data_IF_983199037062
#
_entry.id   IF_983199037062
#
_cell.length_a   1.000
_cell.length_b   1.000
_cell.length_c   1.000
_cell.angle_alpha   90.00
_cell.angle_beta   90.00
_cell.angle_gamma   90.00
#
_symmetry.space_group_name_H-M   'P 1'
#
loop_
_entity.id
_entity.type
_entity.pdbx_description
1 polymer ?
#
# COMPACT_ATOMS: atom_id res chain seq x y z
N UNK A 1 -6.20 -11.51 -61.81
CA UNK A 1 -6.59 -9.57 -61.89
C UNK A 1 -5.55 -9.51 -61.07
N UNK A 2 -5.03 -8.42 -60.98
CA UNK A 2 -4.27 -7.44 -60.33
C UNK A 2 -5.61 -7.43 -58.90
N UNK A 3 -5.21 -7.99 -57.44
CA UNK A 3 -6.13 -7.71 -56.71
C UNK A 3 -6.29 -6.02 -56.37
N UNK A 4 -5.76 -5.15 -57.08
CA UNK A 4 -5.80 -3.35 -56.42
C UNK A 4 -5.13 -2.49 -57.60
N UNK A 5 -5.99 -1.71 -57.94
CA UNK A 5 -5.24 -0.38 -58.83
C UNK A 5 -3.80 -0.07 -58.93
N UNK A 6 -3.29 -0.13 -60.14
CA UNK A 6 -2.02 0.38 -60.12
C UNK A 6 -1.22 1.61 -59.23
N UNK A 7 -0.64 1.59 -58.40
CA UNK A 7 -0.37 2.17 -57.06
C UNK A 7 -1.16 2.58 -55.80
N UNK A 8 -1.93 1.64 -55.55
CA UNK A 8 -2.70 1.95 -54.07
C UNK A 8 -1.78 1.67 -53.17
N UNK A 9 -1.33 0.56 -53.42
CA UNK A 9 -0.63 0.53 -51.85
C UNK A 9 0.48 1.25 -51.74
N UNK A 10 1.33 1.75 -52.75
CA UNK A 10 2.50 2.81 -52.37
C UNK A 10 1.39 3.90 -51.96
N UNK A 11 0.54 4.55 -52.59
CA UNK A 11 0.08 5.99 -52.15
C UNK A 11 -0.69 5.33 -50.77
N UNK A 12 -1.49 4.08 -50.07
CA UNK A 12 -1.58 4.30 -49.02
C UNK A 12 -0.41 4.15 -47.83
N UNK A 13 0.73 3.55 -47.84
CA UNK A 13 1.78 3.30 -47.36
C UNK A 13 2.37 4.75 -47.15
N UNK A 14 2.38 6.00 -48.09
CA UNK A 14 2.72 7.43 -48.16
C UNK A 14 1.59 8.01 -47.20
N UNK A 15 0.47 7.76 -47.18
CA UNK A 15 -0.38 8.61 -46.56
C UNK A 15 -0.54 7.69 -44.66
N UNK A 16 -0.08 6.65 -44.56
CA UNK A 16 -0.01 5.93 -42.97
C UNK A 16 1.44 6.68 -42.85
N UNK A 17 2.47 6.64 -43.63
CA UNK A 17 3.73 7.57 -43.06
C UNK A 17 3.48 9.14 -43.34
N UNK A 18 2.73 9.52 -43.17
CA UNK A 18 2.25 10.77 -43.26
C UNK A 18 1.35 11.34 -42.07
N UNK A 19 0.56 10.74 -41.79
CA UNK A 19 -0.52 10.31 -40.56
C UNK A 19 0.50 9.82 -39.37
N UNK A 20 1.40 8.98 -39.11
CA UNK A 20 1.49 8.94 -37.85
C UNK A 20 2.03 9.52 -36.74
N UNK A 21 1.87 11.02 -36.99
CA UNK A 21 2.19 11.92 -35.91
C UNK A 21 0.74 12.54 -35.54
N UNK A 22 -0.08 12.22 -36.30
CA UNK A 22 -1.15 13.29 -36.80
C UNK A 22 -1.95 12.83 -35.40
N UNK A 23 -2.95 14.27 -35.01
CA UNK A 23 -4.29 13.78 -34.72
C UNK A 23 -5.49 12.88 -35.14
N UNK A 24 -6.66 12.16 -34.84
CA UNK A 24 -7.60 11.08 -35.61
C UNK A 24 -8.01 12.43 -36.26
N UNK A 25 -8.71 13.39 -35.96
CA UNK A 25 -9.38 14.15 -36.46
C UNK A 25 -8.49 14.51 -38.42
N UNK A 26 -7.74 14.95 -38.02
CA UNK A 26 -6.37 15.46 -39.37
C UNK A 26 -6.02 13.98 -39.91
N UNK A 27 -5.97 13.30 -40.07
CA UNK A 27 -5.78 12.16 -40.24
C UNK A 27 -6.34 11.28 -40.88
N UNK A 28 -8.12 11.70 -40.39
CA UNK A 28 -9.46 11.33 -41.04
C UNK A 28 -9.96 12.19 -42.17
N UNK A 29 -9.24 13.91 -42.59
CA UNK A 29 -9.24 14.28 -43.42
C UNK A 29 -8.34 14.06 -44.29
N UNK A 30 -7.01 13.95 -44.21
CA UNK A 30 -6.28 13.40 -45.06
C UNK A 30 -6.54 12.24 -46.01
N UNK A 31 -7.53 11.26 -45.33
CA UNK A 31 -7.86 10.15 -45.79
C UNK A 31 -9.03 10.43 -47.17
N UNK A 32 -9.90 11.86 -46.94
CA UNK A 32 -10.18 11.88 -47.96
C UNK A 32 -9.23 12.33 -49.63
N UNK A 33 -8.26 13.26 -49.45
CA UNK A 33 -7.36 13.12 -50.38
C UNK A 33 -6.89 11.74 -51.43
N UNK A 34 -6.66 10.95 -50.46
CA UNK A 34 -6.64 9.33 -50.97
C UNK A 34 -7.28 8.79 -51.52
N UNK A 35 -8.74 9.14 -50.79
CA UNK A 35 -10.01 8.69 -51.45
C UNK A 35 -10.60 9.20 -52.46
N UNK A 36 -10.21 10.64 -53.00
CA UNK A 36 -10.10 11.13 -53.71
C UNK A 36 -9.42 10.49 -55.52
N UNK A 37 -8.10 10.05 -55.13
CA UNK A 37 -7.01 9.37 -55.81
C UNK A 37 -7.78 7.96 -56.07
N UNK A 38 -8.44 7.34 -55.41
CA UNK A 38 -9.02 5.99 -55.81
C UNK A 38 -10.33 6.02 -55.30
N UNK A 39 -11.41 6.40 -56.22
CA UNK A 39 -12.61 6.97 -55.87
C UNK A 39 -13.57 5.64 -55.72
N UNK A 40 -13.43 3.99 -56.72
CA UNK A 40 -13.35 2.83 -56.80
C UNK A 40 -13.03 1.60 -55.65
N UNK A 41 -12.28 2.78 -54.59
CA UNK A 41 -11.82 1.69 -53.69
C UNK A 41 -12.54 2.08 -52.21
N UNK A 42 -13.13 1.23 -51.60
CA UNK A 42 -13.54 1.92 -50.55
C UNK A 42 -12.84 1.34 -49.50
N UNK A 43 -12.32 2.55 -48.36
CA UNK A 43 -10.79 2.45 -47.70
C UNK A 43 -11.81 3.07 -46.18
N UNK A 44 -10.98 2.32 -45.09
CA UNK A 44 -11.71 2.88 -43.91
C UNK A 44 -10.22 2.92 -42.97
N UNK A 45 -10.14 4.26 -41.49
CA UNK A 45 -8.82 4.36 -41.11
C UNK A 45 -9.66 3.96 -39.94
N UNK A 46 -8.74 3.11 -39.28
CA UNK A 46 -8.95 2.80 -37.92
C UNK A 46 -8.02 2.87 -36.97
N UNK A 47 -8.15 3.15 -35.91
CA UNK A 47 -7.03 3.77 -34.90
C UNK A 47 -7.02 3.23 -33.48
N UNK A 48 -6.14 3.55 -33.07
CA UNK A 48 -5.85 3.07 -31.84
C UNK A 48 -4.94 4.04 -30.67
N UNK A 49 -4.85 4.10 -29.61
CA UNK A 49 -3.64 5.48 -28.80
C UNK A 49 -2.99 3.92 -27.94
N UNK A 50 -1.57 4.35 -28.19
CA UNK A 50 -0.37 3.75 -27.47
C UNK A 50 -0.47 3.88 -26.48
N UNK A 51 -0.41 3.30 -25.01
CA UNK A 51 0.14 3.36 -23.67
C UNK A 51 1.43 2.87 -23.31
N UNK A 52 2.46 2.76 -22.93
CA UNK A 52 2.75 4.55 -22.29
C UNK A 52 3.10 5.19 -23.56
N UNK A 53 2.32 6.57 -23.96
CA UNK A 53 3.38 7.36 -24.88
C UNK A 53 2.38 8.13 -25.65
N UNK A 54 0.77 8.16 -25.64
CA UNK A 54 -0.30 9.16 -26.26
C UNK A 54 -0.50 8.96 -27.90
N UNK A 55 0.69 8.56 -28.37
CA UNK A 55 0.74 8.62 -29.79
C UNK A 55 -0.08 7.69 -30.46
N UNK A 56 -0.92 7.62 -31.72
CA UNK A 56 -2.06 7.20 -32.54
C UNK A 56 -1.03 6.12 -33.26
N UNK A 57 -1.69 4.85 -33.63
CA UNK A 57 -1.41 4.02 -34.08
C UNK A 57 -2.81 4.17 -35.38
N UNK A 58 -2.81 4.06 -36.65
CA UNK A 58 -3.14 3.55 -37.63
C UNK A 58 -3.16 2.94 -38.72
N UNK A 59 -4.26 1.87 -39.16
CA UNK A 59 -4.82 1.06 -40.15
C UNK A 59 -5.54 1.80 -40.64
N UNK A 60 -5.05 0.92 -42.59
CA UNK A 60 -5.88 1.36 -43.93
C UNK A 60 -6.20 -0.06 -43.79
N UNK A 61 -7.55 -0.17 -43.88
CA UNK A 61 -8.33 -1.17 -44.29
C UNK A 61 -8.92 -1.03 -45.68
N UNK A 62 -8.87 -1.83 -46.33
CA UNK A 62 -9.07 -1.71 -47.52
C UNK A 62 -10.01 -3.04 -48.16
N UNK A 63 -11.70 -2.74 -48.62
CA UNK A 63 -12.07 -3.71 -48.75
C UNK A 63 -11.96 -4.06 -50.65
N UNK A 64 -11.81 -5.37 -50.81
CA UNK A 64 -11.81 -6.05 -51.46
C UNK A 64 -12.47 -7.14 -52.00
N UNK A 65 -12.91 -7.61 -53.10
CA UNK A 65 -14.11 -8.66 -53.65
C UNK A 65 -14.29 -9.89 -52.71
N UNK A 66 -12.88 -10.43 -52.10
CA UNK A 66 -13.09 -11.56 -51.11
C UNK A 66 -12.12 -11.23 -49.80
N UNK A 67 -12.10 -10.15 -49.67
CA UNK A 67 -11.96 -9.51 -48.19
C UNK A 67 -11.45 -8.42 -47.91
N UNK A 68 -10.67 -8.13 -46.80
CA UNK A 68 -10.40 -6.58 -46.22
C UNK A 68 -8.38 -7.17 -46.29
N UNK A 69 -8.10 -6.23 -47.06
CA UNK A 69 -6.47 -5.52 -46.08
C UNK A 69 -6.44 -4.94 -45.51
N UNK A 70 -5.65 -5.46 -44.44
CA UNK A 70 -5.33 -3.86 -43.61
C UNK A 70 -3.86 -3.51 -43.92
N UNK A 71 -3.46 -2.29 -44.26
CA UNK A 71 -1.92 -1.84 -44.39
C UNK A 71 -1.50 -1.03 -43.23
N UNK A 72 -0.82 -1.38 -42.66
CA UNK A 72 0.17 -0.61 -41.16
C UNK A 72 1.13 -0.15 -41.50
N UNK A 73 1.73 1.00 -41.18
CA UNK A 73 2.85 1.66 -41.04
C UNK A 73 3.52 1.72 -39.19
N UNK A 74 3.94 0.96 -38.50
CA UNK A 74 5.08 1.32 -37.86
C UNK A 74 6.42 1.76 -38.13
N UNK A 75 6.51 2.98 -37.45
CA UNK A 75 7.84 3.69 -37.14
C UNK A 75 9.15 3.02 -36.26
N UNK A 76 9.99 3.38 -36.64
CA UNK A 76 11.01 2.56 -35.73
C UNK A 76 11.02 2.28 -34.03
N UNK A 77 10.09 3.26 -33.61
CA UNK A 77 10.38 3.30 -32.24
C UNK A 77 8.51 3.18 -31.52
N UNK A 78 8.28 2.06 -32.34
CA UNK A 78 6.44 1.38 -32.61
C UNK A 78 6.23 0.30 -33.09
N UNK A 79 5.58 -0.84 -32.35
CA UNK A 79 5.60 -2.27 -32.39
C UNK A 79 4.47 -2.21 -33.76
N UNK A 80 4.32 -3.08 -34.58
CA UNK A 80 3.39 -3.06 -35.61
C UNK A 80 2.44 -3.76 -35.03
N UNK A 81 1.18 -3.69 -35.21
CA UNK A 81 -0.08 -3.67 -34.96
C UNK A 81 -0.44 -5.43 -34.51
N UNK A 82 0.07 -6.42 -35.74
CA UNK A 82 -0.31 -7.90 -35.76
C UNK A 82 0.95 -8.44 -34.39
N UNK A 83 1.99 -7.36 -33.91
CA UNK A 83 3.04 -7.72 -33.33
C UNK A 83 2.17 -7.59 -31.10
N UNK A 84 1.46 -6.32 -31.32
CA UNK A 84 0.72 -5.72 -30.30
C UNK A 84 -0.10 -6.63 -29.38
N UNK A 85 -0.40 -7.61 -29.89
CA UNK A 85 -1.04 -8.63 -29.23
C UNK A 85 -0.34 -9.58 -28.52
N UNK A 86 0.71 -10.22 -29.19
CA UNK A 86 1.94 -11.20 -29.32
C UNK A 86 2.94 -10.66 -27.93
N UNK A 87 2.02 -10.07 -26.84
CA UNK A 87 3.04 -10.26 -25.47
C UNK A 87 3.97 -10.60 -25.78
N UNK A 88 5.41 -9.90 -25.52
CA UNK A 88 6.41 -10.53 -25.98
C UNK A 88 6.62 -11.33 -24.73
N UNK A 89 7.63 -12.34 -25.28
CA UNK A 89 7.82 -13.61 -24.10
C UNK A 89 8.57 -12.97 -22.88
N UNK A 90 9.22 -11.83 -22.58
CA UNK A 90 9.46 -10.99 -21.65
C UNK A 90 8.58 -10.28 -20.50
N UNK A 91 7.78 -9.53 -21.38
CA UNK A 91 6.74 -8.86 -21.05
C UNK A 91 5.79 -9.68 -20.02
N UNK A 92 6.23 -11.07 -20.37
CA UNK A 92 5.24 -11.72 -19.64
C UNK A 92 6.36 -12.33 -17.90
N UNK A 93 7.66 -12.00 -17.65
CA UNK A 93 8.29 -12.75 -17.24
C UNK A 93 8.70 -11.32 -15.87
N UNK A 94 8.10 -11.51 -14.82
CA UNK A 94 8.20 -10.62 -13.46
C UNK A 94 9.60 -10.45 -12.94
N UNK A 95 10.07 -11.67 -12.29
CA UNK A 95 11.18 -12.20 -11.99
C UNK A 95 12.20 -13.49 -12.92
N UNK A 96 13.62 -13.54 -13.40
CA UNK A 96 14.21 -14.55 -13.62
C UNK A 96 15.05 -15.00 -12.23
N UNK A 97 14.84 -16.18 -11.71
CA UNK A 97 15.78 -16.41 -10.70
C UNK A 97 16.53 -18.36 -11.39
N UNK A 98 18.00 -17.88 -11.45
CA UNK A 98 18.58 -18.94 -11.81
C UNK A 98 18.25 -19.55 -12.76
N UNK A 99 17.91 -18.51 -13.99
CA UNK A 99 17.61 -18.96 -15.03
C UNK A 99 16.40 -19.15 -15.46
N UNK A 100 15.57 -19.71 -14.43
CA UNK A 100 14.09 -19.89 -14.45
C UNK A 100 13.11 -18.44 -14.43
N UNK A 101 11.94 -18.02 -15.47
CA UNK A 101 11.11 -17.29 -15.56
C UNK A 101 10.38 -17.21 -14.50
N UNK A 102 9.67 -16.18 -13.40
CA UNK A 102 8.73 -16.14 -12.80
C UNK A 102 7.47 -15.36 -14.12
N UNK A 103 6.77 -16.01 -13.98
CA UNK A 103 5.69 -15.20 -15.22
C UNK A 103 4.91 -14.45 -14.61
N UNK A 104 3.86 -13.38 -14.85
CA UNK A 104 3.14 -12.74 -14.38
C UNK A 104 2.08 -13.64 -13.75
N UNK A 105 1.54 -14.53 -14.72
CA UNK A 105 0.74 -15.65 -14.28
C UNK A 105 1.23 -16.35 -12.92
N UNK A 106 2.14 -16.63 -12.78
CA UNK A 106 2.72 -16.92 -11.64
C UNK A 106 3.19 -15.81 -10.21
N UNK A 107 2.99 -14.50 -10.63
CA UNK A 107 3.72 -13.34 -9.66
C UNK A 107 2.24 -13.35 -9.03
N UNK A 108 0.86 -13.35 -10.22
CA UNK A 108 -0.26 -13.15 -9.48
C UNK A 108 -1.00 -14.25 -8.60
N UNK A 109 -0.21 -15.67 -8.83
CA UNK A 109 -1.23 -16.62 -8.20
C UNK A 109 -0.14 -16.38 -6.60
N UNK A 110 0.88 -15.41 -6.38
CA UNK A 110 1.45 -15.48 -5.02
C UNK A 110 0.73 -14.26 -4.88
N UNK A 111 0.37 -13.10 -5.47
CA UNK A 111 -0.35 -11.97 -4.97
C UNK A 111 -1.72 -13.01 -4.46
N UNK A 112 -1.80 -13.80 -4.82
CA UNK A 112 -3.48 -14.32 -4.81
C UNK A 112 -3.08 -15.13 -2.81
N UNK A 113 -2.47 -14.92 -2.49
CA UNK A 113 -2.09 -14.88 -0.90
C UNK A 113 -2.59 -13.40 -0.39
N UNK A 114 -2.68 -12.14 -1.29
CA UNK A 114 -3.12 -10.94 -0.90
C UNK A 114 -4.90 -11.57 -0.56
N UNK A 115 -5.45 -11.73 -1.01
CA UNK A 115 -7.11 -12.58 -0.22
C UNK A 115 -6.98 -13.34 0.63
N UNK A 116 -5.92 -13.92 1.36
CA UNK A 116 -6.22 -14.15 3.01
C UNK A 116 -6.05 -13.16 3.54
N UNK A 117 -5.22 -11.84 3.22
CA UNK A 117 -4.70 -10.49 4.21
C UNK A 117 -5.75 -9.61 3.88
N UNK A 118 -6.90 -9.13 4.47
CA UNK A 118 -7.63 -8.26 4.17
C UNK A 118 -6.58 -6.85 4.57
N UNK A 119 -6.04 -6.64 5.16
CA UNK A 119 -4.63 -5.67 6.10
C UNK A 119 -4.34 -5.33 4.67
N UNK A 120 -3.79 -6.01 3.73
CA UNK A 120 -2.74 -5.89 2.31
C UNK A 120 -3.76 -5.68 1.27
N UNK A 121 -4.96 -5.66 1.38
CA UNK A 121 -6.05 -5.21 0.37
C UNK A 121 -6.29 -3.47 0.77
N UNK A 122 -6.64 -3.22 2.02
CA UNK A 122 -6.66 -2.26 3.19
C UNK A 122 -5.93 -1.19 2.49
N UNK A 123 -3.97 -1.66 2.41
CA UNK A 123 -3.21 -0.86 2.38
C UNK A 123 -3.01 -0.25 1.02
N UNK A 124 -3.39 -1.20 0.12
CA UNK A 124 -3.63 -1.22 -1.49
C UNK A 124 -4.97 0.27 -1.77
N UNK A 125 -5.78 0.05 -0.93
CA UNK A 125 -7.19 0.95 -1.47
C UNK A 125 -6.43 1.96 -0.85
N UNK A 126 -5.99 2.14 0.75
CA UNK A 126 -5.19 3.42 1.25
C UNK A 126 -4.91 4.12 0.45
N UNK A 127 -3.59 3.73 -0.47
CA UNK A 127 -2.56 4.14 -1.32
C UNK A 127 -3.28 5.27 -2.08
N UNK A 128 -4.60 4.29 -2.85
CA UNK A 128 -5.00 4.73 -3.99
C UNK A 128 -6.02 5.85 -3.24
N UNK A 129 -6.87 5.98 -2.53
CA UNK A 129 -7.68 7.06 -2.01
C UNK A 129 -6.31 8.27 -1.69
N UNK A 130 -5.48 7.94 -0.98
CA UNK A 130 -4.35 8.63 -0.83
C UNK A 130 -3.76 9.99 -1.79
N UNK A 131 -3.86 8.61 -3.14
CA UNK A 131 -3.30 9.34 -4.32
C UNK A 131 -4.67 10.21 -4.86
N UNK A 132 -5.56 9.65 -4.43
CA UNK A 132 -6.67 10.84 -5.90
C UNK A 132 -7.06 11.63 -4.52
N UNK A 133 -6.66 11.83 -3.26
CA UNK A 133 -7.17 13.14 -2.38
C UNK A 133 -5.44 14.20 -2.81
N UNK A 134 -4.29 13.49 -2.87
CA UNK A 134 -3.29 14.43 -3.55
C UNK A 134 -3.46 15.14 -5.06
N UNK A 135 -4.12 14.35 -5.92
CA UNK A 135 -4.59 14.71 -7.22
C UNK A 135 -6.00 15.59 -7.23
N UNK A 136 -6.19 15.54 -6.26
CA UNK A 136 -7.63 16.66 -6.35
C UNK A 136 -7.24 17.95 -5.17
N UNK A 137 -6.05 17.99 -4.22
CA UNK A 137 -5.88 19.17 -4.03
C UNK A 137 -4.23 18.73 -3.89
N UNK A 138 -3.49 19.52 -4.81
CA UNK A 138 -2.11 18.95 -4.66
C UNK A 138 -1.37 19.76 -3.76
N UNK A 139 -0.14 18.91 -2.92
CA UNK A 139 0.57 19.76 -2.38
C UNK A 139 1.61 20.06 -2.96
N UNK A 140 2.04 21.27 -2.96
CA UNK A 140 3.41 21.88 -3.69
C UNK A 140 3.97 22.19 -2.51
N UNK A 141 5.11 21.30 -2.46
CA UNK A 141 6.80 21.92 -1.79
C UNK A 141 7.31 22.78 -1.97
N UNK A 142 7.76 23.93 -1.28
CA UNK A 142 9.05 24.60 -1.47
C UNK A 142 10.44 23.63 -1.77
N UNK A 143 10.84 24.22 -2.36
CA UNK A 143 12.48 24.04 -2.45
C UNK A 143 13.18 23.46 -0.58
N UNK A 144 12.69 24.66 -0.14
CA UNK A 144 13.32 24.44 1.70
C UNK A 144 12.25 23.60 2.19
N UNK A 145 11.11 23.23 2.33
CA UNK A 145 10.54 22.05 2.30
C UNK A 145 10.89 20.37 2.19
N UNK A 146 10.98 20.69 0.62
CA UNK A 146 11.80 19.62 0.09
C UNK A 146 12.67 19.19 0.91
N UNK A 147 13.85 20.20 1.02
CA UNK A 147 15.13 19.97 2.18
C UNK A 147 15.42 19.25 2.90
N UNK A 148 14.18 20.00 3.70
CA UNK A 148 13.94 19.47 5.38
C UNK A 148 13.38 18.27 5.08
N UNK A 149 12.36 17.59 4.00
CA UNK A 149 11.66 16.35 4.16
C UNK A 149 13.22 15.73 3.88
N UNK A 150 13.44 15.99 3.25
CA UNK A 150 14.91 15.03 2.32
C UNK A 150 15.95 14.51 3.64
N UNK A 151 16.32 15.67 4.42
CA UNK A 151 16.73 15.39 6.08
C UNK A 151 16.38 14.86 6.58
N UNK A 152 14.79 14.72 6.79
CA UNK A 152 14.09 13.96 8.11
C UNK A 152 14.13 12.76 7.28
N UNK A 153 13.47 12.33 6.46
CA UNK A 153 14.11 10.74 5.78
C UNK A 153 15.29 10.26 5.56
N UNK A 154 16.35 11.08 5.83
CA UNK A 154 17.67 10.60 6.10
C UNK A 154 18.36 10.32 7.27
N UNK A 155 17.72 11.19 8.30
CA UNK A 155 17.85 10.48 10.12
C UNK A 155 16.76 9.63 10.06
N UNK A 156 15.23 9.87 9.88
CA UNK A 156 14.49 8.46 9.97
C UNK A 156 15.32 6.99 9.58
N UNK A 157 16.12 6.73 8.57
CA UNK A 157 16.57 5.53 8.15
C UNK A 157 18.07 5.57 8.34
N UNK A 158 18.68 6.15 9.35
CA UNK A 158 19.67 6.41 10.01
C UNK A 158 20.91 6.84 8.65
N UNK A 159 20.32 7.53 7.62
CA UNK A 159 21.02 7.61 5.94
C UNK A 159 22.01 8.93 6.42
N UNK A 160 22.57 9.21 7.20
CA UNK A 160 23.50 10.20 7.90
C UNK A 160 24.80 10.99 6.93
N UNK A 161 25.40 10.06 6.34
CA UNK A 161 26.50 10.56 5.15
C UNK A 161 25.77 10.48 4.19
N UNK A 162 26.61 11.02 3.01
CA UNK A 162 26.45 11.20 1.55
C UNK A 162 26.32 9.81 1.22
N UNK A 163 27.61 9.01 1.97
CA UNK A 163 27.98 7.36 1.02
C UNK A 163 26.60 6.76 1.74
N UNK A 164 26.30 6.63 2.94
CA UNK A 164 25.05 5.85 3.03
C UNK A 164 23.81 6.30 2.09
N UNK A 165 23.96 7.01 2.53
CA UNK A 165 22.72 7.65 0.83
C UNK A 165 23.23 7.15 -0.30
N UNK A 166 24.03 6.67 -0.76
CA UNK A 166 24.32 6.81 -2.10
C UNK A 166 24.00 4.96 -2.19
N UNK A 167 24.60 4.42 -0.65
CA UNK A 167 24.71 2.81 -0.94
C UNK A 167 23.09 2.58 -1.12
N UNK A 168 22.43 3.00 0.17
CA UNK A 168 20.65 2.92 0.09
C UNK A 168 20.29 3.19 -0.84
N UNK A 169 20.23 4.29 -1.87
CA UNK A 169 19.80 3.96 -3.43
C UNK A 169 20.16 3.24 -4.09
N UNK A 170 22.00 3.14 -4.39
CA UNK A 170 22.81 1.96 -5.25
C UNK A 170 21.52 0.13 -4.88
N UNK A 171 21.61 -0.19 -3.46
CA UNK A 171 21.02 -0.96 -3.07
C UNK A 171 19.68 -1.28 -3.88
N UNK A 172 18.52 -0.15 -4.07
CA UNK A 172 17.60 0.29 -4.40
C UNK A 172 17.52 0.67 -5.74
N UNK A 173 18.23 0.45 -6.86
CA UNK A 173 18.25 0.98 -7.98
C UNK A 173 17.76 2.11 -8.02
N UNK A 174 18.06 3.29 -6.99
CA UNK A 174 17.24 4.44 -7.69
C UNK A 174 18.28 5.45 -7.72
N UNK A 175 18.04 6.70 -8.60
CA UNK A 175 18.96 7.86 -8.76
C UNK A 175 18.15 9.06 -7.87
N UNK A 176 18.92 10.48 -8.10
CA UNK A 176 18.74 11.09 -7.53
C UNK A 176 17.46 11.93 -7.88
N UNK A 177 16.36 11.74 -8.44
CA UNK A 177 15.06 12.50 -9.06
C UNK A 177 14.12 10.96 -8.71
N UNK A 178 14.57 10.16 -8.76
CA UNK A 178 13.90 8.84 -7.82
C UNK A 178 13.49 8.98 -6.32
N UNK A 179 15.10 9.34 -5.67
CA UNK A 179 14.34 9.64 -4.17
C UNK A 179 13.79 10.91 -3.82
N UNK A 180 14.24 11.97 -4.86
CA UNK A 180 13.09 13.12 -4.68
C UNK A 180 11.59 13.15 -4.77
N UNK A 181 11.30 12.45 -5.92
CA UNK A 181 9.94 11.41 -6.23
C UNK A 181 9.46 11.35 -4.78
N UNK A 182 10.53 10.00 -4.36
CA UNK A 182 9.76 9.27 -2.81
C UNK A 182 10.01 10.55 -1.86
N UNK A 183 10.47 11.30 -1.35
CA UNK A 183 10.52 12.16 -0.52
C UNK A 183 9.34 12.93 -0.56
N UNK A 184 9.00 13.66 -1.85
CA UNK A 184 7.81 14.39 -2.18
C UNK A 184 6.80 13.63 -1.79
N UNK A 185 6.45 12.26 -1.91
CA UNK A 185 5.75 11.85 -2.15
C UNK A 185 5.35 11.34 -0.42
N UNK A 186 6.14 10.68 0.37
CA UNK A 186 6.02 10.87 1.67
C UNK A 186 5.70 12.03 2.56
N UNK A 187 6.39 13.38 1.85
CA UNK A 187 5.64 14.82 2.20
C UNK A 187 4.75 15.28 2.42
N UNK A 188 4.45 14.91 1.18
CA UNK A 188 2.69 15.28 0.91
C UNK A 188 2.26 14.55 1.24
N UNK A 189 2.18 13.09 2.02
CA UNK A 189 1.37 12.58 2.81
C UNK A 189 1.38 13.12 4.27
N UNK A 190 2.68 13.24 4.59
CA UNK A 190 2.60 13.98 6.00
C UNK A 190 1.76 15.24 5.77
N UNK A 191 1.80 16.30 5.11
CA UNK A 191 1.24 17.63 4.80
C UNK A 191 -0.51 16.92 5.01
N UNK A 192 -0.99 16.50 4.30
CA UNK A 192 -2.34 15.83 3.95
C UNK A 192 -2.88 15.70 5.31
N UNK A 193 -2.43 14.62 5.90
CA UNK A 193 -2.28 13.78 7.33
C UNK A 193 -2.54 15.56 8.23
N UNK A 194 -1.86 15.69 8.46
CA UNK A 194 -1.31 17.45 9.00
C UNK A 194 -2.90 17.94 8.57
N UNK A 195 -3.70 18.20 7.83
CA UNK A 195 -4.45 18.78 6.99
C UNK A 195 -5.76 18.37 7.72
N UNK A 196 -5.76 16.92 8.00
CA UNK A 196 -6.99 16.29 7.86
C UNK A 196 -7.54 16.01 9.34
N UNK A 197 -6.45 16.45 10.18
CA UNK A 197 -5.98 16.50 11.64
C UNK A 197 -5.92 17.78 12.96
N UNK A 198 -5.51 18.60 11.56
CA UNK A 198 -5.22 20.22 12.05
C UNK A 198 -6.43 20.38 13.32
N UNK A 199 -7.52 20.14 12.73
CA UNK A 199 -8.56 20.84 14.01
C UNK A 199 -8.85 19.57 15.30
N UNK A 200 -8.96 18.50 14.98
CA UNK A 200 -9.01 17.49 15.94
C UNK A 200 -8.15 17.31 16.79
N UNK A 201 -6.65 17.26 16.84
CA UNK A 201 -5.79 16.71 17.53
C UNK A 201 -5.78 16.91 19.09
N UNK A 202 -6.14 18.49 18.67
CA UNK A 202 -6.18 18.80 20.69
C UNK A 202 -7.76 18.31 21.36
N UNK A 203 -8.55 18.54 20.47
CA UNK A 203 -10.07 18.00 20.95
C UNK A 203 -9.79 16.83 21.68
N UNK A 204 -9.41 15.79 20.43
CA UNK A 204 -9.15 14.20 20.97
C UNK A 204 -8.44 13.68 21.86
N UNK A 205 -7.28 14.69 22.01
CA UNK A 205 -6.47 14.67 22.93
C UNK A 205 -7.13 14.79 24.60
N UNK A 206 -7.59 15.94 25.01
CA UNK A 206 -8.73 16.44 25.75
C UNK A 206 -9.79 15.49 25.78
N UNK A 207 -10.27 14.59 25.55
CA UNK A 207 -11.11 13.90 24.99
C UNK A 207 -11.02 12.58 26.15
N UNK A 208 -9.67 11.60 25.42
CA UNK A 208 -9.14 10.68 26.25
C UNK A 208 -7.46 10.71 26.74
N UNK A 209 -7.17 11.75 27.46
CA UNK A 209 -6.34 11.89 28.05
C UNK A 209 -5.63 10.64 28.58
N UNK A 210 -6.33 10.06 29.31
CA UNK A 210 -5.67 8.19 29.71
C UNK A 210 -5.29 7.61 29.06
N UNK A 211 -6.18 7.30 27.46
CA UNK A 211 -5.82 6.65 26.78
C UNK A 211 -4.46 6.79 25.79
N UNK A 212 -4.02 8.10 26.31
CA UNK A 212 -2.55 8.79 25.45
C UNK A 212 -1.29 8.60 26.68
N UNK A 213 -1.71 8.08 27.62
CA UNK A 213 -0.70 7.75 28.78
C UNK A 213 0.64 6.67 27.96
N UNK A 214 2.00 6.79 28.09
CA UNK A 214 2.97 5.74 27.43
C UNK A 214 3.04 4.89 28.38
N UNK A 215 3.02 3.72 28.52
CA UNK A 215 3.66 2.60 29.19
C UNK A 215 4.83 1.70 28.85
N UNK A 216 5.53 1.42 29.57
CA UNK A 216 6.73 0.83 29.86
C UNK A 216 6.24 -0.42 30.25
N UNK A 217 6.30 -1.56 29.21
CA UNK A 217 5.93 -2.66 29.36
C UNK A 217 6.74 -3.86 29.19
N UNK A 218 6.28 -5.15 29.85
CA UNK A 218 7.07 -6.57 28.95
C UNK A 218 5.96 -7.20 28.86
N UNK A 219 6.41 -7.82 27.23
CA UNK A 219 5.15 -8.46 26.85
C UNK A 219 5.93 -9.88 26.63
N UNK A 220 5.12 -10.79 27.54
CA UNK A 220 5.69 -12.44 27.45
C UNK A 220 4.70 -12.98 26.57
N UNK A 221 5.51 -14.02 25.49
CA UNK A 221 4.42 -14.35 24.27
C UNK A 221 5.00 -15.94 24.66
N UNK A 222 3.89 -16.59 24.71
CA UNK A 222 3.67 -18.07 25.38
C UNK A 222 3.36 -18.69 23.56
N UNK A 223 4.00 -19.64 23.65
CA UNK A 223 3.45 -20.76 22.67
C UNK A 223 2.00 -21.33 22.39
N UNK A 224 1.39 -21.32 23.89
CA UNK A 224 0.14 -21.74 23.67
C UNK A 224 -0.91 -20.60 24.80
N UNK A 225 -2.21 -20.50 24.51
CA UNK A 225 -3.00 -19.94 25.19
C UNK A 225 -2.65 -20.03 26.54
N UNK A 226 -3.33 -21.41 26.96
CA UNK A 226 -3.31 -22.34 28.40
C UNK A 226 -2.14 -21.61 29.09
N UNK A 227 -0.91 -21.12 28.50
CA UNK A 227 -0.13 -20.95 29.58
C UNK A 227 0.13 -19.72 29.53
N UNK A 228 -0.48 -18.82 28.54
CA UNK A 228 -0.61 -17.61 28.90
C UNK A 228 -1.70 -16.68 29.69
N UNK A 229 -2.55 -17.76 29.76
CA UNK A 229 -3.81 -17.54 31.16
C UNK A 229 -3.04 -18.40 32.47
N UNK A 230 -2.49 -19.13 32.69
CA UNK A 230 -1.73 -19.53 33.77
C UNK A 230 -0.81 -18.69 34.18
N UNK A 231 -0.17 -18.24 33.01
CA UNK A 231 1.07 -17.62 33.44
C UNK A 231 0.34 -15.81 34.21
N UNK A 232 -0.51 -15.29 33.51
CA UNK A 232 -1.18 -13.66 34.39
C UNK A 232 -1.98 -14.61 35.41
N UNK A 233 -2.17 -15.15 35.86
CA UNK A 233 -3.04 -15.66 37.06
C UNK A 233 -1.95 -15.88 37.95
N UNK A 234 -0.99 -16.50 37.85
CA UNK A 234 0.49 -16.34 38.96
C UNK A 234 1.20 -15.26 39.23
N UNK A 235 1.49 -14.51 37.74
CA UNK A 235 2.16 -12.93 37.93
C UNK A 235 1.06 -11.85 38.68
N UNK A 236 0.07 -12.34 38.86
CA UNK A 236 -1.35 -10.97 39.40
C UNK A 236 -1.68 -11.61 41.40
N UNK A 237 -1.03 -12.74 41.05
CA UNK A 237 -0.98 -13.68 42.35
C UNK A 237 -0.11 -12.85 43.17
N UNK A 238 1.27 -12.76 42.53
CA UNK A 238 2.41 -12.73 42.81
C UNK A 238 3.20 -11.38 42.81
N UNK A 239 1.97 -10.47 42.49
CA UNK A 239 2.07 -8.95 42.52
C UNK A 239 1.78 -8.02 43.53
N UNK A 240 2.62 -7.48 43.92
CA UNK A 240 2.67 -6.03 44.43
C UNK A 240 2.14 -4.79 43.90
N UNK A 241 0.94 -3.92 43.59
CA UNK A 241 0.29 -2.80 43.04
C UNK A 241 1.23 -1.56 43.73
N UNK A 242 1.91 -0.66 42.71
CA UNK A 242 1.80 0.46 43.27
C UNK A 242 0.68 1.59 43.26
N UNK A 243 0.28 1.97 44.76
CA UNK A 243 -0.27 2.38 45.18
C UNK A 243 -0.44 4.04 44.94
N UNK A 244 0.72 4.51 45.13
CA UNK A 244 0.86 6.04 44.64
C UNK A 244 2.48 6.28 45.09
N UNK A 245 2.96 6.20 45.33
CA UNK A 245 4.59 6.50 46.17
C UNK A 245 5.89 6.19 44.92
N UNK A 246 6.50 7.20 44.62
CA UNK A 246 7.54 6.45 43.44
C UNK A 246 8.47 5.39 43.72
N UNK A 247 8.60 5.17 45.31
CA UNK A 247 9.65 4.28 46.08
C UNK A 247 8.87 3.17 45.87
N UNK A 248 7.87 2.84 45.96
CA UNK A 248 6.66 2.08 46.09
C UNK A 248 6.61 1.32 44.14
N UNK A 249 6.50 2.62 43.15
CA UNK A 249 6.65 2.01 42.00
C UNK A 249 7.80 1.34 41.69
N UNK A 250 8.85 1.92 42.20
CA UNK A 250 10.41 1.36 41.80
C UNK A 250 10.56 -0.17 42.13
N UNK A 251 9.86 -0.31 43.26
CA UNK A 251 9.74 -1.88 44.00
C UNK A 251 9.31 -1.97 43.34
N UNK A 252 7.46 -2.12 42.94
CA UNK A 252 7.15 -2.83 42.49
C UNK A 252 7.35 -3.15 40.50
N UNK A 253 7.81 -2.45 40.28
CA UNK A 253 8.77 -2.24 38.94
C UNK A 253 9.73 -3.38 38.91
N UNK A 254 10.48 -3.01 40.43
CA UNK A 254 11.62 -4.32 39.95
C UNK A 254 10.98 -5.61 40.09
N UNK A 255 10.11 -5.71 41.09
CA UNK A 255 9.87 -7.50 41.20
C UNK A 255 9.15 -7.97 39.84
N UNK A 256 8.09 -6.49 39.53
CA UNK A 256 7.38 -7.72 37.92
C UNK A 256 8.41 -7.76 37.19
N UNK A 257 9.72 -7.18 36.82
CA UNK A 257 10.72 -7.69 36.26
C UNK A 257 11.26 -8.98 36.64
N UNK A 258 11.42 -8.63 37.48
CA UNK A 258 12.28 -10.33 37.94
C UNK A 258 11.31 -11.31 38.09
N UNK A 259 10.01 -11.55 38.30
CA UNK A 259 9.02 -12.58 37.95
C UNK A 259 8.39 -12.40 36.56
N UNK A 260 8.51 -11.44 35.84
CA UNK A 260 8.67 -11.70 34.49
C UNK A 260 9.69 -12.78 33.78
N UNK A 261 10.91 -12.57 34.09
CA UNK A 261 12.08 -12.73 33.69
C UNK A 261 11.94 -14.40 34.44
N UNK A 262 11.58 -14.49 35.13
CA UNK A 262 11.67 -15.81 35.99
C UNK A 262 10.58 -16.64 35.21
N UNK A 263 9.69 -16.19 34.66
CA UNK A 263 8.60 -16.90 34.30
C UNK A 263 8.62 -17.34 32.86
N UNK A 264 9.60 -16.35 32.04
CA UNK A 264 10.46 -16.58 31.11
C UNK A 264 11.08 -17.40 30.98
N UNK A 265 12.24 -17.80 31.69
CA UNK A 265 13.12 -18.71 31.28
C UNK A 265 12.70 -20.08 32.20
N UNK A 266 11.62 -20.48 33.24
CA UNK A 266 10.94 -21.65 33.35
C UNK A 266 9.95 -21.82 32.08
N UNK A 267 9.13 -21.29 32.01
CA UNK A 267 8.07 -21.67 30.68
C UNK A 267 8.75 -21.17 29.49
N UNK A 268 9.79 -20.55 29.31
CA UNK A 268 9.95 -20.55 27.69
C UNK A 268 9.10 -19.39 27.00
N UNK A 269 8.40 -18.32 27.27
CA UNK A 269 8.07 -17.13 27.18
C UNK A 269 9.31 -16.30 26.35
N UNK A 270 8.98 -15.71 25.02
CA UNK A 270 9.56 -14.58 24.40
C UNK A 270 9.27 -13.17 24.81
N UNK A 271 10.36 -12.57 25.93
CA UNK A 271 9.93 -11.32 26.75
C UNK A 271 10.71 -10.39 25.80
N UNK A 272 9.77 -9.24 25.55
CA UNK A 272 9.75 -8.49 24.66
C UNK A 272 8.91 -6.81 25.51
N UNK A 273 10.36 -5.94 25.99
CA UNK A 273 10.40 -4.69 26.36
C UNK A 273 9.55 -3.77 25.11
N UNK A 274 8.50 -3.08 25.39
CA UNK A 274 7.84 -2.23 24.58
C UNK A 274 7.46 -0.79 25.45
N UNK A 275 7.52 0.29 24.29
CA UNK A 275 6.98 1.74 25.03
C UNK A 275 5.24 1.55 24.24
N UNK A 276 4.07 1.71 24.70
CA UNK A 276 3.02 1.55 24.26
C UNK A 276 2.08 2.78 24.34
N UNK A 277 0.98 3.36 23.94
CA UNK A 277 -0.06 3.92 24.37
C UNK A 277 -1.24 2.96 25.28
N UNK A 278 -1.65 3.69 26.54
CA UNK A 278 -2.81 2.87 26.97
C UNK A 278 -3.68 2.38 26.39
N UNK A 279 -4.58 2.88 25.62
CA UNK A 279 -5.41 2.43 24.40
C UNK A 279 -5.43 1.42 23.24
N UNK A 280 -3.67 1.17 23.46
CA UNK A 280 -3.51 0.03 22.56
C UNK A 280 -3.07 -1.04 22.83
N UNK A 281 -3.51 -1.22 24.23
CA UNK A 281 -3.67 -2.37 25.32
C UNK A 281 -5.12 -2.55 25.42
N UNK A 282 -5.89 -1.72 24.89
CA UNK A 282 -7.17 -2.16 24.87
C UNK A 282 -8.23 -1.51 26.14
N UNK A 283 -9.58 -1.93 26.04
CA UNK A 283 -10.21 -1.58 27.53
C UNK A 283 -9.80 -1.82 29.06
N UNK A 284 -9.35 -2.77 28.87
CA UNK A 284 -8.99 -3.68 29.85
C UNK A 284 -7.54 -2.51 30.79
N UNK A 285 -7.05 -2.31 29.90
CA UNK A 285 -5.73 -1.20 30.07
C UNK A 285 -6.22 -0.04 31.07
N UNK A 286 -7.53 0.38 30.75
CA UNK A 286 -8.27 1.30 31.55
C UNK A 286 -7.51 1.81 33.28
N UNK A 287 -7.32 2.53 34.02
CA UNK A 287 -6.91 2.69 35.16
C UNK A 287 -5.84 1.72 35.79
N UNK A 288 -4.84 1.29 34.83
CA UNK A 288 -3.39 0.37 35.20
C UNK A 288 -2.18 1.31 35.69
N UNK A 289 -1.66 0.62 36.45
CA UNK A 289 -0.67 1.45 37.05
C UNK A 289 0.60 0.65 37.08
N UNK A 290 1.89 0.85 37.75
CA UNK A 290 2.96 -0.03 37.53
C UNK A 290 2.88 -1.15 39.01
N UNK A 291 3.34 -2.66 37.89
CA UNK A 291 2.86 -3.78 38.49
C UNK A 291 1.81 -4.30 38.01
N UNK A 292 0.68 -3.38 37.61
CA UNK A 292 -0.32 -4.15 36.78
C UNK A 292 0.09 -5.56 35.38
N UNK A 293 -0.80 -6.44 35.96
CA UNK A 293 -0.62 -7.75 34.83
C UNK A 293 -2.09 -7.67 33.94
N UNK A 294 -2.08 -7.48 32.79
CA UNK A 294 -2.95 -7.68 31.58
C UNK A 294 -2.77 -8.82 30.75
N UNK A 295 -3.46 -9.43 30.27
CA UNK A 295 -4.01 -10.83 29.33
C UNK A 295 -4.17 -12.01 30.05
N UNK A 296 -4.50 -13.21 29.25
CA UNK A 296 -5.76 -14.06 29.66
C UNK A 296 -6.32 -14.32 28.80
N UNK A 297 -6.47 -13.03 27.57
CA UNK A 297 -7.68 -13.44 26.75
C UNK A 297 -7.92 -14.06 25.53
N UNK A 298 -7.64 -13.92 24.45
CA UNK A 298 -7.82 -14.90 23.22
C UNK A 298 -6.19 -15.03 22.82
N UNK A 299 -5.64 -14.37 23.11
CA UNK A 299 -4.01 -14.88 22.82
C UNK A 299 -3.24 -15.03 23.32
N UNK A 300 -2.26 -16.11 22.91
CA UNK A 300 -1.01 -16.29 24.16
C UNK A 300 0.01 -15.59 24.98
N UNK A 301 -0.60 -14.44 25.01
CA UNK A 301 0.47 -12.81 25.20
C UNK A 301 -0.06 -12.33 27.10
N UNK A 302 0.97 -12.21 27.74
CA UNK A 302 0.95 -11.40 28.81
C UNK A 302 1.52 -9.96 28.71
N UNK A 303 1.14 -9.23 29.33
CA UNK A 303 1.78 -7.73 29.29
C UNK A 303 1.92 -7.38 31.19
N UNK A 304 2.87 -7.21 31.45
CA UNK A 304 3.26 -6.36 32.59
C UNK A 304 3.50 -5.19 32.50
N UNK A 305 2.69 -4.13 33.42
CA UNK A 305 3.01 -2.57 33.33
C UNK A 305 4.24 -2.56 34.54
N UNK A 306 5.40 -2.35 33.51
CA UNK A 306 6.37 -1.35 34.63
C UNK A 306 6.90 -0.33 34.77
N UNK A 307 5.89 0.83 34.01
CA UNK A 307 5.80 2.30 34.14
C UNK A 307 4.66 3.13 33.19
N UNK A 308 4.00 3.74 34.37
CA UNK A 308 3.05 4.69 33.48
C UNK A 308 3.22 6.26 33.35
N UNK A 309 3.45 6.66 32.51
CA UNK A 309 3.78 7.87 32.31
C UNK A 309 2.30 8.47 31.76
N UNK A 310 2.20 9.56 32.76
CA UNK A 310 0.72 10.44 32.18
C UNK A 310 0.74 11.19 30.76
N UNK A 311 0.15 11.22 29.90
CA UNK A 311 0.32 11.34 28.59
C UNK A 311 0.32 13.31 28.69
N UNK A 312 1.19 13.82 27.76
CA UNK A 312 1.48 15.39 27.54
C UNK A 312 1.13 15.43 26.31
N UNK A 313 0.80 16.74 25.67
CA UNK A 313 0.34 17.02 24.69
C UNK A 313 1.96 17.81 23.79
N UNK A 314 2.70 16.65 23.63
CA UNK A 314 3.85 16.92 22.88
C UNK A 314 4.17 16.56 21.60
N UNK A 315 5.26 16.66 20.81
CA UNK A 315 4.94 16.65 19.08
C UNK A 315 4.60 14.97 19.03
N UNK A 316 5.14 13.82 19.91
CA UNK A 316 4.82 12.36 19.52
C UNK A 316 3.65 12.38 19.59
N UNK A 317 2.87 12.84 21.37
CA UNK A 317 1.62 12.26 21.43
C UNK A 317 0.63 13.05 20.30
N UNK A 318 1.08 14.46 20.08
CA UNK A 318 0.19 14.97 18.54
C UNK A 318 0.40 14.66 17.58
N UNK A 319 1.62 13.86 16.79
CA UNK A 319 1.93 12.81 15.56
C UNK A 319 0.66 11.32 15.82
N UNK A 320 1.07 10.93 16.97
CA UNK A 320 0.01 9.60 17.39
C UNK A 320 -1.35 9.57 17.46
N UNK A 321 -1.65 10.78 17.92
CA UNK A 321 -3.21 11.50 17.39
C UNK A 321 -3.51 11.60 16.17
N UNK A 322 -3.05 12.21 15.73
CA UNK A 322 -2.97 12.66 14.09
C UNK A 322 -2.94 11.74 13.31
N UNK A 323 -2.13 10.88 13.46
CA UNK A 323 -2.11 9.64 12.69
C UNK A 323 -3.30 8.68 13.04
N UNK A 324 -3.95 8.68 13.97
CA UNK A 324 -5.18 7.90 14.45
C UNK A 324 -6.68 8.68 13.95
N UNK A 325 -6.41 9.89 14.17
CA UNK A 325 -7.08 10.85 13.01
C UNK A 325 -7.30 10.38 11.78
N UNK A 326 -6.10 10.31 11.06
CA UNK A 326 -6.24 9.89 9.40
C UNK A 326 -6.18 8.86 9.65
N UNK A 327 -5.99 7.91 10.25
CA UNK A 327 -7.02 6.52 9.96
C UNK A 327 -8.04 5.80 9.98
N UNK A 328 -8.52 7.03 10.83
CA UNK A 328 -10.33 7.00 11.23
C UNK A 328 -11.05 7.47 9.97
N UNK A 329 -10.78 8.87 9.42
CA UNK A 329 -10.53 9.25 7.95
C UNK A 329 -10.45 8.55 7.01
N UNK A 330 -9.50 7.43 6.59
CA UNK A 330 -9.27 6.55 5.56
C UNK A 330 -10.28 5.94 5.65
N UNK A 331 -10.00 5.09 7.08
CA UNK A 331 -11.60 4.03 7.42
C UNK A 331 -13.09 4.49 6.73
N UNK A 332 -13.40 5.66 6.78
CA UNK A 332 -14.64 6.37 6.34
C UNK A 332 -14.22 6.34 4.63
N UNK A 333 -13.55 6.94 4.33
CA UNK A 333 -13.49 6.98 2.61
C UNK A 333 -12.95 5.63 1.93
N UNK A 334 -12.59 4.52 2.91
CA UNK A 334 -12.48 3.06 2.32
C UNK A 334 -14.06 2.82 2.53
N UNK A 335 -14.95 2.68 3.67
CA UNK A 335 -16.24 2.33 3.38
C UNK A 335 -16.90 3.07 2.29
N UNK A 336 -17.36 4.31 2.14
CA UNK A 336 -17.81 4.82 1.11
C UNK A 336 -17.13 5.02 -0.62
N UNK A 337 -16.16 4.18 -0.46
CA UNK A 337 -14.89 3.52 -2.10
C UNK A 337 -16.18 2.15 -2.87
N UNK A 338 -16.11 2.99 -4.03
CA UNK A 338 -16.58 1.80 -5.10
C UNK A 338 -15.31 1.21 -4.95
N UNK A 339 -15.05 -0.23 -5.02
CA UNK A 339 -13.67 -0.64 -5.51
C UNK A 339 -14.20 -1.93 -6.00
N UNK A 340 -13.38 -1.99 -7.29
CA UNK A 340 -13.03 -2.69 -8.20
C UNK A 340 -12.21 -3.62 -8.41
N UNK A 341 -12.26 -5.15 -8.53
CA UNK A 341 -10.98 -5.39 -8.46
C UNK A 341 -11.05 -6.04 -9.87
N UNK A 342 -9.50 -5.68 -9.98
CA UNK A 342 -9.08 -6.54 -11.81
C UNK A 342 -9.08 -7.43 -12.11
N UNK A 343 -8.50 -8.45 -10.77
CA UNK A 343 -8.44 -10.19 -10.89
C UNK A 343 -8.84 -10.65 -9.42
N UNK A 344 -8.82 -11.79 -9.70
CA UNK A 344 -9.71 -12.82 -8.46
C UNK A 344 -11.08 -13.01 -8.89
N UNK A 345 -11.20 -14.10 -8.33
CA UNK A 345 -13.00 -14.75 -7.85
C UNK A 345 -14.05 -13.77 -7.33
N UNK A 346 -14.82 -13.78 -7.84
CA UNK A 346 -16.52 -13.13 -7.42
C UNK A 346 -16.53 -12.83 -5.71
N UNK A 347 -15.99 -14.54 -5.29
CA UNK A 347 -16.04 -15.20 -3.79
C UNK A 347 -15.37 -14.34 -2.94
N UNK A 348 -14.15 -14.22 -3.46
CA UNK A 348 -12.95 -14.01 -2.79
C UNK A 348 -12.60 -12.24 -2.77
N UNK A 349 -12.96 -11.64 -4.09
CA UNK A 349 -13.02 -10.12 -3.67
C UNK A 349 -14.43 -9.75 -3.05
N UNK A 350 -15.44 -10.63 -3.10
CA UNK A 350 -16.34 -9.84 -2.71
C UNK A 350 -16.49 -10.23 -0.69
N UNK A 351 -15.68 -11.08 -0.47
CA UNK A 351 -15.06 -11.43 0.85
C UNK A 351 -14.18 -10.29 1.12
N UNK A 352 -13.78 -9.87 0.88
CA UNK A 352 -12.31 -8.56 1.11
C UNK A 352 -13.32 -7.29 0.62
N UNK A 353 -14.13 -7.20 0.00
CA UNK A 353 -14.71 -5.54 -0.07
C UNK A 353 -15.44 -5.55 1.06
N UNK A 354 -16.12 -6.40 1.43
CA UNK A 354 -17.00 -6.69 2.90
C UNK A 354 -16.11 -6.51 4.14
N UNK A 355 -14.94 -7.12 4.03
CA UNK A 355 -13.71 -6.55 5.48
C UNK A 355 -13.11 -5.13 5.12
N UNK A 356 -12.90 -4.79 4.08
CA UNK A 356 -12.69 -3.55 4.07
C UNK A 356 -13.52 -2.43 4.49
N UNK A 357 -14.95 -2.75 4.11
CA UNK A 357 -16.16 -1.77 5.19
C UNK A 357 -16.36 -1.97 6.49
N UNK A 358 -15.97 -3.84 6.88
CA UNK A 358 -16.20 -3.23 8.38
C UNK A 358 -15.59 -2.74 9.16
N UNK A 359 -16.20 -1.63 10.04
CA UNK A 359 -15.70 -1.12 10.88
C UNK A 359 -14.33 -1.76 11.44
N UNK A 360 -12.93 -1.20 11.78
CA UNK A 360 -11.92 -1.73 12.33
C UNK A 360 -11.62 -2.50 13.59
N UNK A 361 -13.02 -2.84 14.48
CA UNK A 361 -12.91 -3.54 15.65
C UNK A 361 -13.58 -5.44 15.30
N UNK A 362 -13.37 -5.87 14.08
CA UNK A 362 -13.86 -7.04 13.72
C UNK A 362 -12.61 -8.28 13.51
N UNK A 363 -11.15 -7.43 13.90
CA UNK A 363 -9.82 -8.19 13.27
C UNK A 363 -10.04 -9.52 14.27
N UNK A 364 -10.71 -10.19 15.13
CA UNK A 364 -10.28 -10.66 16.19
C UNK A 364 -10.93 -12.28 15.80
N UNK A 365 -11.53 -12.81 14.26
CA UNK A 365 -12.07 -13.81 13.93
C UNK A 365 -11.79 -14.17 12.68
N UNK A 366 -10.48 -15.00 12.65
CA UNK A 366 -10.35 -15.73 11.10
C UNK A 366 -11.54 -16.35 11.83
N UNK A 367 -11.85 -17.33 10.42
CA UNK A 367 -12.95 -18.02 9.90
C UNK A 367 -12.28 -19.42 9.85
N UNK A 368 -12.15 -20.14 11.45
CA UNK A 368 -12.03 -21.52 10.96
C UNK A 368 -12.39 -22.33 10.10
N UNK A 369 -11.44 -22.75 8.91
CA UNK A 369 -12.03 -23.36 8.11
C UNK A 369 -12.38 -25.03 8.71
N UNK A 370 -13.85 -25.29 8.13
CA UNK A 370 -14.36 -26.87 8.55
C UNK A 370 -13.37 -27.72 7.92
N UNK A 371 -13.18 -28.60 9.21
CA UNK A 371 -12.28 -29.90 8.98
C UNK A 371 -13.31 -31.27 7.98
N UNK A 372 -13.05 -31.31 6.70
CA UNK A 372 -13.96 -32.20 6.66
C UNK A 372 -13.35 -33.88 7.43
N UNK A 373 -13.92 -34.60 7.75
CA UNK A 373 -13.92 -35.94 8.44
C UNK A 373 -15.57 -36.48 7.87
N UNK A 374 -14.76 -37.68 6.89
CA UNK A 374 -15.71 -38.53 6.23
C UNK A 374 -14.81 -39.14 5.06
#
# INVERSE_FOLDING_TARGET
MPLFPDHLLNDALAFLCRVSDAEPADARRLLGDLRAGHPDVPMRLVWQRDHPGGSHHYDLLITAPDGTVSVAFAPARAVPWPLRGSHGAGEQVVVRVDGADVRMEQAMAVLDGLWGDSSLAARLVNAALVEQELERDPVELSAEELQEAMDAFRRARGLLTVRATRDWMAERGLDHASLETIVHQEAAIARLRRRVAADGAAERFAADQDGHDRLSVLRLRYPHLEAARTAAVRLRDRGTRAETFAQAAEEARAEIFAQAAAEAFEYGADVRPALVYRRELGPEAAGTCAGDVLGGGPEPLVTCVLEVRPAVLDDETRRAIENRIFDDWLARRRAEASVEWMWGTALRTGSVTRALRAPDGSRGASPTSPADGG
#
